data_IF_403797365429
#
_entry.id   IF_403797365429
#
_cell.length_a   1.000
_cell.length_b   1.000
_cell.length_c   1.000
_cell.angle_alpha   90.00
_cell.angle_beta   90.00
_cell.angle_gamma   90.00
#
_symmetry.space_group_name_H-M   'P 1'
#
loop_
_entity.id
_entity.type
_entity.pdbx_description
1 polymer ?
#
# COMPACT_ATOMS: atom_id res chain seq x y z
N UNK A 1 -20.48 39.27 0.86
CA UNK A 1 -19.36 38.56 0.31
C UNK A 1 -18.45 39.19 1.20
N UNK A 2 -17.75 37.87 1.83
CA UNK A 2 -16.25 38.17 2.50
C UNK A 2 -15.85 37.48 1.68
N UNK A 3 -14.99 37.75 0.58
CA UNK A 3 -13.76 37.34 0.07
C UNK A 3 -12.66 37.47 1.09
N UNK A 4 -12.73 36.04 1.99
CA UNK A 4 -11.63 35.49 2.38
C UNK A 4 -10.62 34.21 1.87
N UNK A 5 -9.59 34.04 0.85
CA UNK A 5 -8.88 33.13 0.42
C UNK A 5 -7.94 33.18 1.94
N UNK A 6 -8.86 32.50 2.41
CA UNK A 6 -8.68 31.42 3.32
C UNK A 6 -7.28 30.21 3.08
N UNK A 7 -6.15 30.69 2.56
CA UNK A 7 -5.11 29.49 2.54
C UNK A 7 -4.60 29.29 4.11
N UNK A 8 -5.44 28.71 5.08
CA UNK A 8 -5.36 28.84 6.34
C UNK A 8 -4.93 27.20 6.88
N UNK A 9 -4.34 26.75 5.88
CA UNK A 9 -3.53 25.55 6.45
C UNK A 9 -2.09 25.34 6.52
N UNK A 10 -1.32 26.33 6.40
CA UNK A 10 0.33 26.35 6.60
C UNK A 10 0.14 26.08 8.06
N UNK A 11 0.65 25.04 8.01
CA UNK A 11 1.64 24.31 9.09
C UNK A 11 0.81 22.78 9.70
N UNK A 12 1.56 21.68 9.82
CA UNK A 12 1.34 20.37 10.47
C UNK A 12 1.22 20.77 12.11
N UNK A 13 1.55 21.86 12.45
CA UNK A 13 1.76 22.51 14.00
C UNK A 13 0.82 22.67 14.81
N UNK A 14 -0.54 22.65 13.53
CA UNK A 14 -2.00 23.15 14.21
C UNK A 14 -2.38 22.28 14.58
N UNK A 15 -2.24 21.01 14.01
CA UNK A 15 -3.31 19.30 14.53
C UNK A 15 -2.21 18.87 15.36
N UNK A 16 -2.52 18.60 16.34
CA UNK A 16 -1.68 17.48 17.35
C UNK A 16 -2.08 16.14 16.86
N UNK A 17 -0.86 15.08 16.87
CA UNK A 17 -1.25 14.01 16.30
C UNK A 17 -2.49 13.33 17.11
N UNK A 18 -3.80 12.95 16.81
CA UNK A 18 -4.54 12.32 17.35
C UNK A 18 -4.43 11.07 17.29
N UNK A 19 -3.23 10.88 18.41
CA UNK A 19 -2.73 9.91 19.13
C UNK A 19 -4.29 8.51 19.62
N UNK A 20 -5.39 8.02 18.50
CA UNK A 20 -6.68 7.90 18.84
C UNK A 20 -5.71 5.96 18.83
N UNK A 21 -5.90 5.82 20.25
CA UNK A 21 -5.30 4.38 21.05
C UNK A 21 -6.70 3.48 20.31
N UNK A 22 -6.40 2.71 19.07
CA UNK A 22 -7.88 1.82 18.59
C UNK A 22 -7.49 0.58 19.49
N UNK A 23 -7.99 -0.16 20.34
CA UNK A 23 -7.86 -0.94 20.62
C UNK A 23 -9.32 -1.10 21.75
N UNK A 24 -9.37 -1.81 19.90
CA UNK A 24 -11.39 -2.03 19.36
C UNK A 24 -11.18 -3.82 19.46
N UNK A 25 -11.44 -4.77 20.56
CA UNK A 25 -11.27 -6.18 19.80
C UNK A 25 -12.16 -6.93 18.80
N UNK A 26 -13.03 -6.23 19.60
CA UNK A 26 -14.63 -6.75 18.64
C UNK A 26 -15.35 -5.82 17.18
N UNK A 27 -13.94 -4.73 16.86
CA UNK A 27 -14.12 -3.68 15.70
C UNK A 27 -14.35 -5.49 14.83
N UNK A 28 -15.57 -5.35 13.97
CA UNK A 28 -15.40 -5.98 12.67
C UNK A 28 -15.58 -5.14 11.59
N UNK A 29 -16.35 -4.02 11.45
CA UNK A 29 -15.99 -2.77 10.65
C UNK A 29 -15.27 -1.30 10.89
N UNK A 30 -14.49 -0.90 10.31
CA UNK A 30 -13.83 -0.15 10.41
C UNK A 30 -14.50 1.11 8.91
N UNK A 31 -15.05 2.21 9.06
CA UNK A 31 -15.18 3.22 7.48
C UNK A 31 -14.76 4.07 7.98
N UNK A 32 -13.64 5.01 7.23
CA UNK A 32 -13.26 6.41 7.56
C UNK A 32 -13.19 7.12 6.63
N UNK A 33 -13.97 8.14 6.42
CA UNK A 33 -14.12 8.72 5.64
C UNK A 33 -13.96 10.11 5.66
N UNK A 34 -12.98 11.29 5.16
CA UNK A 34 -12.99 12.75 5.76
C UNK A 34 -11.97 13.19 4.74
N UNK A 35 -11.77 14.32 4.70
CA UNK A 35 -10.33 15.08 4.91
C UNK A 35 -8.96 14.73 5.55
N UNK A 36 -8.82 14.24 6.60
CA UNK A 36 -7.86 14.09 7.64
C UNK A 36 -7.33 12.63 7.67
N UNK A 37 -8.19 11.62 7.15
CA UNK A 37 -8.19 10.41 7.07
C UNK A 37 -6.45 9.70 6.72
N UNK A 38 -5.24 11.01 5.90
CA UNK A 38 -3.93 10.33 6.39
C UNK A 38 -3.61 10.36 7.37
N UNK A 39 -3.79 10.66 8.33
CA UNK A 39 -3.34 10.60 9.54
C UNK A 39 -3.70 9.38 10.58
N UNK A 40 -4.45 8.78 9.76
CA UNK A 40 -4.47 7.28 10.25
C UNK A 40 -3.47 6.25 10.88
N UNK A 41 -3.36 5.59 11.68
CA UNK A 41 -2.18 4.90 11.58
C UNK A 41 -2.31 3.45 11.69
N UNK A 42 -2.25 3.02 10.82
CA UNK A 42 -2.49 1.79 10.30
C UNK A 42 -1.91 0.87 11.36
N UNK A 43 -0.84 0.70 12.04
CA UNK A 43 -0.28 0.02 13.33
C UNK A 43 -1.40 -0.32 14.40
N UNK A 44 -2.17 0.84 14.61
CA UNK A 44 -3.25 1.26 15.67
C UNK A 44 -4.37 -0.55 15.42
N UNK A 45 -3.91 -0.74 14.16
CA UNK A 45 -5.27 -1.96 13.76
C UNK A 45 -4.82 -3.34 14.02
N UNK A 46 -3.29 -3.41 15.13
CA UNK A 46 -2.96 -4.84 15.87
C UNK A 46 -3.70 -4.85 17.10
N UNK A 47 -4.34 -3.97 17.57
CA UNK A 47 -5.32 -4.09 18.84
C UNK A 47 -6.72 -4.58 18.25
N UNK A 48 -7.20 -4.76 16.67
CA UNK A 48 -8.55 -4.95 16.24
C UNK A 48 -8.42 -5.99 15.33
N UNK A 49 -8.27 -7.44 16.28
CA UNK A 49 -7.88 -8.69 15.47
C UNK A 49 -9.13 -9.24 15.14
N UNK A 50 -10.58 -8.91 15.53
CA UNK A 50 -11.75 -9.12 14.42
C UNK A 50 -11.99 -8.41 13.47
N UNK A 51 -11.29 -7.71 12.90
CA UNK A 51 -11.52 -6.34 11.95
C UNK A 51 -11.38 -7.41 10.86
N UNK A 52 -12.96 -7.03 9.50
CA UNK A 52 -13.03 -7.79 8.62
C UNK A 52 -13.90 -6.77 7.63
N UNK A 53 -13.89 -5.60 7.26
CA UNK A 53 -13.92 -4.42 6.67
C UNK A 53 -12.96 -3.54 7.42
N UNK A 54 -12.52 -3.23 5.98
CA UNK A 54 -11.46 -1.70 6.46
C UNK A 54 -11.86 -0.72 5.33
N UNK A 55 -11.96 0.43 5.72
CA UNK A 55 -12.55 1.66 4.28
C UNK A 55 -11.55 2.93 4.76
N UNK A 56 -10.79 3.26 4.32
CA UNK A 56 -10.00 4.38 4.50
C UNK A 56 -10.03 5.47 3.55
N UNK A 57 -11.12 6.54 3.32
CA UNK A 57 -11.23 7.02 2.22
C UNK A 57 -10.90 8.66 2.35
N UNK A 58 -10.09 9.30 1.84
CA UNK A 58 -9.52 10.95 1.41
C UNK A 58 -10.36 11.24 0.95
N UNK A 59 -10.91 12.31 1.18
CA UNK A 59 -11.86 13.05 0.16
C UNK A 59 -11.26 14.37 -0.33
N UNK A 60 -10.04 14.56 0.25
CA UNK A 60 -9.12 15.97 0.12
C UNK A 60 -8.57 15.74 -1.14
N UNK A 61 -8.01 16.32 -2.11
CA UNK A 61 -6.99 16.91 -3.21
C UNK A 61 -5.98 17.44 -2.46
N UNK A 62 -5.80 17.37 -1.34
CA UNK A 62 -4.23 17.65 -0.63
C UNK A 62 -3.65 16.54 -1.03
N UNK A 63 -2.76 17.31 -2.14
CA UNK A 63 -2.02 16.33 -2.20
C UNK A 63 -0.75 16.11 -0.99
N UNK A 64 -0.77 14.73 -0.77
CA UNK A 64 0.50 14.87 0.43
C UNK A 64 1.76 15.42 0.07
N UNK A 65 2.16 16.34 0.80
CA UNK A 65 3.42 17.27 0.41
C UNK A 65 4.41 16.43 -0.18
N UNK A 66 4.59 16.40 -1.14
CA UNK A 66 5.55 15.54 -2.29
C UNK A 66 6.88 16.01 -1.97
N UNK A 67 7.98 14.79 -1.61
CA UNK A 67 9.45 14.88 -1.66
C UNK A 67 9.65 13.70 -2.52
N UNK A 68 10.38 14.78 -3.54
CA UNK A 68 11.39 13.49 -4.30
C UNK A 68 12.24 12.74 -3.20
N UNK A 69 12.05 11.10 -3.78
CA UNK A 69 12.68 10.17 -2.76
C UNK A 69 14.38 10.56 -2.58
N UNK A 70 14.62 10.83 -1.54
CA UNK A 70 16.30 10.86 -1.40
C UNK A 70 16.48 9.44 -0.60
N UNK A 71 17.50 8.47 -1.51
CA UNK A 71 17.86 7.34 -0.96
C UNK A 71 18.08 7.27 0.35
N UNK A 72 17.38 6.47 1.53
CA UNK A 72 17.72 6.63 2.63
C UNK A 72 17.87 4.84 3.28
N UNK A 73 18.66 4.25 2.71
CA UNK A 73 19.05 2.88 3.16
C UNK A 73 18.20 2.72 4.55
N UNK A 74 17.41 1.69 4.52
CA UNK A 74 16.92 1.56 6.50
C UNK A 74 17.62 -0.20 6.45
N UNK A 75 18.75 0.24 6.98
CA UNK A 75 19.39 -0.77 7.33
C UNK A 75 20.10 -0.43 8.90
N UNK A 76 19.38 0.06 9.98
CA UNK A 76 19.73 -0.36 11.68
C UNK A 76 18.90 -0.62 12.58
N UNK A 77 18.55 -1.63 12.99
CA UNK A 77 18.01 -1.85 14.20
C UNK A 77 18.34 -1.51 15.57
N UNK A 78 19.42 -0.90 15.60
CA UNK A 78 20.07 -0.35 16.54
C UNK A 78 19.76 1.36 16.50
N UNK A 79 19.38 1.73 17.21
CA UNK A 79 19.33 3.03 18.35
C UNK A 79 18.31 3.45 19.00
N UNK A 80 18.43 3.18 20.41
CA UNK A 80 18.08 4.06 21.43
C UNK A 80 18.41 5.34 21.49
N UNK A 81 17.59 6.71 21.50
CA UNK A 81 17.56 7.83 21.64
C UNK A 81 18.96 8.64 21.63
N UNK A 82 18.62 9.38 19.65
CA UNK A 82 19.21 10.56 19.92
C UNK A 82 18.28 11.76 19.35
N UNK A 83 18.74 13.18 19.34
CA UNK A 83 17.94 14.16 18.93
C UNK A 83 18.07 14.08 17.34
N UNK A 84 17.03 13.67 16.85
CA UNK A 84 16.77 13.85 15.52
C UNK A 84 16.00 15.68 14.84
N UNK A 85 17.70 16.78 14.38
CA UNK A 85 17.26 18.19 13.98
C UNK A 85 16.12 18.09 13.02
N UNK A 86 15.94 19.47 13.37
CA UNK A 86 15.05 20.11 12.57
C UNK A 86 15.03 19.73 11.12
N UNK A 87 13.95 18.74 10.45
CA UNK A 87 13.88 19.41 9.05
C UNK A 87 12.63 18.28 9.06
N UNK A 88 11.85 18.40 9.14
CA UNK A 88 10.39 18.07 8.89
C UNK A 88 10.43 17.04 7.73
N UNK A 89 10.19 15.56 7.97
CA UNK A 89 10.09 14.80 6.77
C UNK A 89 8.98 14.26 6.39
N UNK A 90 8.27 14.35 5.50
CA UNK A 90 7.03 13.73 5.31
C UNK A 90 7.11 12.31 5.15
N UNK A 91 6.57 11.86 6.63
CA UNK A 91 6.21 10.34 6.69
C UNK A 91 5.05 9.82 5.79
N UNK A 92 5.79 9.26 4.68
CA UNK A 92 4.72 8.15 3.75
C UNK A 92 4.67 7.43 4.45
N UNK A 93 3.70 6.12 4.48
CA UNK A 93 3.36 5.27 4.98
C UNK A 93 4.78 4.20 4.70
N UNK A 94 5.24 3.61 4.85
CA UNK A 94 6.12 2.41 4.48
C UNK A 94 5.55 1.41 4.25
N UNK A 95 6.31 0.05 3.32
CA UNK A 95 5.75 -1.13 3.71
C UNK A 95 5.12 -1.88 4.94
N UNK A 96 6.08 -1.20 6.25
CA UNK A 96 6.43 -1.63 7.65
C UNK A 96 4.96 -1.20 8.23
N UNK A 97 4.40 0.09 7.71
CA UNK A 97 2.93 0.01 8.23
C UNK A 97 1.90 -0.53 7.20
N UNK A 98 2.14 -1.61 6.33
CA UNK A 98 1.30 -2.41 5.81
C UNK A 98 1.59 -3.72 5.76
N UNK A 99 2.65 -4.22 6.78
CA UNK A 99 2.84 -5.33 7.40
C UNK A 99 1.74 -5.95 8.51
N UNK A 100 0.73 -5.13 9.10
CA UNK A 100 0.00 -5.16 9.81
C UNK A 100 -1.06 -5.85 9.83
N UNK A 101 -1.66 -4.94 8.05
CA UNK A 101 -2.31 -5.42 7.06
C UNK A 101 -2.13 -7.06 6.67
N UNK A 102 -1.23 -6.88 6.44
CA UNK A 102 -0.49 -8.29 5.68
C UNK A 102 -0.86 -9.71 6.62
N UNK A 103 -0.58 -9.12 8.45
CA UNK A 103 -0.84 -10.25 8.95
C UNK A 103 -2.21 -10.59 9.44
N UNK A 104 -3.45 -9.69 8.79
CA UNK A 104 -4.82 -9.79 9.33
C UNK A 104 -5.58 -10.78 8.28
N UNK A 105 -5.45 -11.83 9.27
CA UNK A 105 -6.04 -13.10 8.55
C UNK A 105 -7.44 -13.51 8.85
N UNK A 106 -8.10 -12.27 9.21
CA UNK A 106 -9.68 -12.26 9.33
C UNK A 106 -10.17 -11.10 8.37
N UNK A 107 -9.46 -10.28 7.63
CA UNK A 107 -9.89 -8.93 6.91
C UNK A 107 -10.42 -9.91 5.43
N UNK A 108 -11.52 -9.38 5.16
CA UNK A 108 -12.08 -9.79 3.98
C UNK A 108 -12.08 -8.63 3.09
N UNK A 109 -12.49 -7.72 3.52
CA UNK A 109 -12.88 -5.98 2.57
C UNK A 109 -11.70 -5.32 3.35
N UNK A 110 -10.92 -4.70 2.10
CA UNK A 110 -9.65 -3.84 1.58
C UNK A 110 -10.26 -2.47 1.10
N UNK A 111 -10.35 -1.49 1.29
CA UNK A 111 -10.63 -0.29 0.12
C UNK A 111 -9.63 0.89 1.07
N UNK A 112 -8.68 1.00 -0.20
CA UNK A 112 -8.36 2.40 0.10
C UNK A 112 -8.24 3.25 -0.87
N UNK A 113 -8.86 4.56 -0.66
CA UNK A 113 -9.12 6.07 -1.28
C UNK A 113 -7.92 6.84 -1.15
N UNK A 114 -7.43 7.52 -1.89
CA UNK A 114 -7.12 8.59 -1.73
C UNK A 114 -5.26 8.24 -1.92
N UNK A 115 -4.62 9.63 -3.03
CA UNK A 115 -3.50 9.48 -3.00
C UNK A 115 -2.58 9.58 -1.73
N UNK A 116 -2.70 10.22 -0.66
CA UNK A 116 -1.82 9.90 0.48
C UNK A 116 -1.12 8.03 1.27
N UNK A 117 -2.20 7.55 0.25
CA UNK A 117 -2.06 6.36 0.98
C UNK A 117 -0.88 5.34 0.06
N UNK A 118 -0.48 5.97 -1.26
CA UNK A 118 0.71 5.46 -1.61
C UNK A 118 1.18 4.22 -2.18
N UNK A 119 0.02 3.37 -2.27
CA UNK A 119 0.02 1.80 -3.16
C UNK A 119 1.03 1.70 -4.19
N UNK A 120 2.30 1.34 -3.69
CA UNK A 120 3.34 0.80 -4.69
C UNK A 120 3.23 -0.37 -4.79
N UNK A 121 4.71 -0.65 -5.75
CA UNK A 121 4.66 -2.06 -5.83
C UNK A 121 5.10 -3.20 -4.71
N UNK A 122 5.89 -2.14 -3.43
CA UNK A 122 6.65 -2.68 -2.38
C UNK A 122 5.54 -3.07 -1.47
N UNK A 123 4.43 -1.99 -1.30
CA UNK A 123 3.02 -2.50 -0.59
C UNK A 123 2.73 -3.67 -1.30
N UNK A 124 2.02 -3.44 -2.12
CA UNK A 124 1.70 -4.61 -3.01
C UNK A 124 2.55 -5.97 -2.83
N UNK A 125 3.60 -6.12 -2.87
CA UNK A 125 4.30 -7.32 -2.12
C UNK A 125 4.12 -7.44 -1.04
N UNK A 126 4.40 -6.76 -0.25
CA UNK A 126 4.18 -6.48 1.24
C UNK A 126 3.05 -7.46 1.60
N UNK A 127 1.83 -6.73 0.56
CA UNK A 127 -0.22 -7.31 1.34
C UNK A 127 0.59 -8.73 0.88
N UNK A 128 0.63 -9.28 -0.58
CA UNK A 128 0.66 -10.33 -1.03
C UNK A 128 1.57 -11.29 -0.58
N UNK A 129 2.77 -11.47 0.08
CA UNK A 129 3.87 -11.67 -0.01
C UNK A 129 4.20 -12.25 -0.88
N UNK A 130 5.03 -11.45 -1.75
CA UNK A 130 5.64 -11.61 -3.01
C UNK A 130 6.79 -11.10 -3.11
N UNK A 131 7.99 -11.23 -4.03
CA UNK A 131 8.93 -10.71 -4.27
C UNK A 131 9.39 -10.59 -5.16
N UNK A 132 9.53 -9.12 -6.30
CA UNK A 132 9.50 -9.08 -7.55
C UNK A 132 11.26 -8.82 -7.46
N UNK A 133 12.05 -9.56 -8.43
CA UNK A 133 13.47 -9.35 -8.84
C UNK A 133 13.62 -8.01 -9.44
N UNK A 134 13.62 -6.55 -8.62
CA UNK A 134 14.47 -5.70 -9.30
C UNK A 134 15.68 -5.61 -10.45
N UNK A 135 15.93 -6.58 -11.38
CA UNK A 135 16.97 -6.15 -12.33
C UNK A 135 17.81 -5.64 -12.39
N UNK A 136 17.47 -4.37 -11.73
CA UNK A 136 18.95 -3.43 -12.15
C UNK A 136 19.04 -2.57 -10.85
N UNK A 137 20.32 -2.61 -10.09
CA UNK A 137 21.05 -1.69 -9.40
C UNK A 137 21.61 -2.59 -8.07
N UNK A 138 21.87 -3.67 -8.16
CA UNK A 138 22.62 -4.37 -6.85
C UNK A 138 23.97 -5.43 -6.49
N UNK A 139 24.47 -5.64 -7.83
CA UNK A 139 25.64 -6.40 -7.65
C UNK A 139 26.46 -5.66 -8.92
N UNK A 140 27.81 -5.16 -8.33
CA UNK A 140 28.38 -4.36 -9.43
C UNK A 140 29.30 -5.27 -10.11
N UNK A 141 29.48 -6.54 -9.02
CA UNK A 141 30.44 -8.00 -9.44
C UNK A 141 30.50 -9.05 -10.22
N UNK A 142 29.31 -9.13 -10.95
CA UNK A 142 28.74 -10.10 -11.89
C UNK A 142 29.22 -10.14 -13.70
N UNK A 143 30.49 -10.65 -13.71
CA UNK A 143 31.06 -10.53 -14.73
C UNK A 143 30.13 -10.94 -16.38
N UNK A 144 29.82 -10.46 -17.20
CA UNK A 144 28.67 -10.59 -18.16
C UNK A 144 29.35 -11.49 -18.84
N UNK A 145 30.39 -12.45 -18.85
CA UNK A 145 30.23 -13.63 -19.42
C UNK A 145 29.18 -14.93 -18.71
N UNK A 146 28.87 -15.03 -17.69
CA UNK A 146 27.86 -16.48 -16.57
C UNK A 146 26.31 -15.94 -17.19
N UNK A 147 26.14 -14.62 -17.55
CA UNK A 147 24.61 -13.94 -17.82
C UNK A 147 24.03 -14.63 -19.21
N UNK A 148 24.72 -14.97 -19.95
CA UNK A 148 24.32 -16.06 -21.50
C UNK A 148 23.52 -17.51 -21.37
N UNK A 149 24.35 -18.00 -20.19
CA UNK A 149 23.22 -19.61 -19.65
C UNK A 149 22.26 -19.78 -18.77
N UNK A 150 22.12 -18.66 -18.37
CA UNK A 150 21.07 -18.60 -17.25
C UNK A 150 19.48 -17.99 -18.24
N UNK A 151 20.16 -17.38 -18.98
CA UNK A 151 19.10 -16.87 -19.50
C UNK A 151 17.91 -18.05 -20.47
N UNK A 152 18.67 -19.30 -20.68
CA UNK A 152 17.93 -19.99 -21.67
C UNK A 152 16.86 -21.23 -21.07
N UNK A 153 17.42 -21.34 -19.85
CA UNK A 153 16.98 -22.57 -19.01
C UNK A 153 15.41 -22.32 -17.64
N UNK A 154 15.14 -21.14 -17.28
CA UNK A 154 14.52 -20.83 -15.96
C UNK A 154 14.08 -18.99 -16.65
N UNK A 155 12.64 -18.69 -16.77
CA UNK A 155 12.01 -17.79 -16.20
C UNK A 155 12.23 -17.08 -14.76
N UNK A 156 12.14 -15.96 -14.28
CA UNK A 156 12.42 -15.14 -12.84
C UNK A 156 11.83 -16.43 -12.04
N UNK A 157 12.44 -17.01 -11.01
CA UNK A 157 11.79 -17.79 -10.13
C UNK A 157 10.60 -17.11 -8.87
N UNK A 158 10.05 -16.19 -9.37
CA UNK A 158 9.52 -15.33 -8.53
C UNK A 158 8.85 -16.08 -7.07
N UNK A 159 9.52 -16.16 -5.68
CA UNK A 159 9.28 -16.72 -4.41
C UNK A 159 8.11 -15.89 -3.59
N UNK A 160 6.94 -16.52 -3.93
CA UNK A 160 5.45 -16.44 -2.92
C UNK A 160 5.39 -17.15 -1.75
N UNK A 161 5.94 -16.24 -1.00
CA UNK A 161 5.47 -16.44 0.52
C UNK A 161 4.09 -15.81 0.66
N UNK A 162 2.94 -16.07 0.37
CA UNK A 162 1.47 -15.77 0.64
C UNK A 162 1.31 -15.54 2.05
N UNK A 163 1.03 -14.10 2.62
CA UNK A 163 0.52 -13.68 4.20
C UNK A 163 -1.20 -13.80 4.29
N UNK A 164 -1.32 -13.95 5.77
CA UNK A 164 -2.24 -14.71 5.97
C UNK A 164 -3.55 -14.12 5.04
N UNK A 165 -3.27 -12.08 5.13
CA UNK A 165 -4.36 -11.75 4.19
C UNK A 165 -4.34 -12.39 2.86
N UNK A 166 -3.90 -12.90 2.08
CA UNK A 166 -3.67 -13.64 0.89
C UNK A 166 -4.57 -14.96 1.26
N UNK A 167 -4.97 -15.25 2.32
CA UNK A 167 -5.95 -16.60 2.73
C UNK A 167 -7.43 -15.73 2.96
N UNK A 168 -7.71 -14.17 3.54
CA UNK A 168 -9.04 -14.05 4.04
C UNK A 168 -9.58 -12.99 2.86
N UNK A 169 -8.79 -12.16 2.14
CA UNK A 169 -9.36 -11.12 1.21
C UNK A 169 -10.25 -11.69 -0.18
N UNK A 170 -11.38 -10.73 0.51
CA UNK A 170 -12.24 -11.27 -1.12
C UNK A 170 -12.90 -10.23 -1.39
N UNK A 171 -12.65 -8.38 -1.05
CA UNK A 171 -12.95 -7.55 -2.10
C UNK A 171 -11.24 -6.53 -1.67
N UNK A 172 -10.93 -5.80 -2.84
CA UNK A 172 -9.82 -5.20 -3.01
C UNK A 172 -10.14 -3.65 -3.61
N UNK A 173 -10.38 -2.86 -2.92
CA UNK A 173 -10.81 -1.30 -3.37
C UNK A 173 -9.26 -0.41 -3.51
N UNK A 174 -8.90 -0.07 -4.85
CA UNK A 174 -7.54 1.13 -4.71
C UNK A 174 -8.41 2.10 -5.64
N UNK A 175 -8.41 3.29 -5.42
CA UNK A 175 -8.47 4.45 -6.23
C UNK A 175 -7.47 5.74 -5.61
N UNK A 176 -6.85 6.74 -6.82
CA UNK A 176 -6.34 7.72 -6.68
C UNK A 176 -4.67 7.96 -6.36
N UNK A 177 -4.80 6.35 -5.43
CA UNK A 177 -3.07 6.51 -5.09
C UNK A 177 -2.14 6.15 -6.41
N UNK A 178 -0.67 6.40 -6.00
CA UNK A 178 0.23 6.06 -7.35
C UNK A 178 -0.01 5.02 -8.09
N UNK A 179 0.67 4.63 -9.07
CA UNK A 179 0.55 4.01 -10.34
C UNK A 179 1.50 2.63 -9.89
N UNK A 180 1.09 1.19 -9.43
CA UNK A 180 1.88 0.67 -9.47
C UNK A 180 1.97 -0.05 -11.03
N UNK A 181 2.91 -0.82 -11.05
CA UNK A 181 3.08 -1.44 -12.12
C UNK A 181 2.46 -3.09 -12.62
N UNK A 182 1.79 -3.00 -13.59
CA UNK A 182 1.39 -4.35 -13.87
C UNK A 182 2.05 -5.60 -13.52
N UNK A 183 3.24 -5.63 -13.30
CA UNK A 183 4.11 -6.91 -12.94
C UNK A 183 4.17 -6.59 -10.98
N UNK A 184 3.26 -5.66 -10.77
CA UNK A 184 2.91 -6.20 -9.22
C UNK A 184 1.85 -6.69 -9.13
N UNK A 185 0.89 -5.60 -9.65
CA UNK A 185 -0.77 -5.88 -9.72
C UNK A 185 -1.11 -7.13 -9.95
N UNK A 186 -0.74 -8.21 -11.10
CA UNK A 186 -1.26 -9.20 -11.17
C UNK A 186 -0.64 -10.63 -10.17
N UNK A 187 0.79 -10.38 -9.94
CA UNK A 187 1.14 -11.75 -8.36
C UNK A 187 0.25 -11.17 -6.96
N UNK A 188 -0.12 -9.72 -7.10
CA UNK A 188 -0.67 -9.83 -5.85
C UNK A 188 -2.36 -9.88 -6.15
N UNK A 189 -2.91 -10.36 -7.16
CA UNK A 189 -4.33 -10.76 -7.23
C UNK A 189 -4.01 -12.44 -7.26
N UNK A 190 -2.97 -12.65 -8.09
CA UNK A 190 -2.74 -14.13 -8.31
C UNK A 190 -2.31 -14.74 -7.01
N UNK A 191 -2.08 -14.34 -5.87
CA UNK A 191 -1.94 -14.57 -4.94
C UNK A 191 -2.74 -14.72 -3.73
N UNK A 192 -3.44 -13.45 -4.06
CA UNK A 192 -5.22 -13.59 -3.23
C UNK A 192 -5.74 -14.64 -3.94
N UNK A 193 -5.83 -15.85 -2.74
CA UNK A 193 -6.97 -17.15 -3.03
C UNK A 193 -8.19 -16.84 -3.24
N UNK A 194 -8.49 -15.98 -2.01
CA UNK A 194 -10.26 -15.98 -2.39
C UNK A 194 -10.99 -14.50 -2.75
N UNK A 195 -9.88 -13.69 -3.66
CA UNK A 195 -10.30 -12.37 -4.02
C UNK A 195 -11.32 -12.26 -5.12
N UNK A 196 -12.47 -12.25 -4.62
CA UNK A 196 -13.63 -12.10 -6.09
C UNK A 196 -13.76 -11.00 -6.80
N UNK A 197 -13.64 -9.53 -5.68
CA UNK A 197 -13.83 -8.53 -6.33
C UNK A 197 -12.45 -7.83 -6.65
N UNK A 198 -12.07 -6.80 -7.48
CA UNK A 198 -11.26 -5.73 -7.57
C UNK A 198 -11.67 -5.01 -7.75
N UNK A 199 -11.55 -3.68 -7.40
CA UNK A 199 -12.50 -2.17 -7.79
C UNK A 199 -11.13 -1.62 -7.69
N UNK A 200 -11.24 -0.64 -8.76
CA UNK A 200 -9.95 0.21 -9.51
C UNK A 200 -10.34 1.59 -9.78
N UNK A 201 -10.05 2.75 -9.00
CA UNK A 201 -10.26 3.90 -9.44
C UNK A 201 -9.66 4.13 -11.29
N UNK A 202 -9.98 5.38 -11.73
CA UNK A 202 -9.63 5.83 -12.80
C UNK A 202 -8.27 5.26 -13.70
N UNK A 203 -7.79 5.80 -12.06
CA UNK A 203 -5.98 5.86 -13.18
C UNK A 203 -5.40 4.58 -13.01
N UNK A 204 -6.26 3.09 -12.75
CA UNK A 204 -6.20 1.91 -12.54
C UNK A 204 -6.54 1.08 -13.83
N UNK A 205 -7.05 1.81 -14.73
CA UNK A 205 -7.88 1.79 -15.83
C UNK A 205 -7.17 0.38 -17.03
N UNK A 206 -5.54 0.81 -16.73
CA UNK A 206 -4.57 0.40 -17.70
C UNK A 206 -3.90 -0.92 -17.43
N UNK A 207 -4.49 -1.53 -16.06
CA UNK A 207 -4.38 -2.76 -15.42
C UNK A 207 -5.71 -4.05 -16.08
N UNK A 208 -6.77 -3.26 -16.04
CA UNK A 208 -8.30 -3.87 -16.22
C UNK A 208 -7.73 -5.32 -16.58
N UNK A 209 -7.58 -5.37 -17.84
CA UNK A 209 -7.51 -6.34 -18.78
C UNK A 209 -6.44 -7.34 -18.34
N UNK A 210 -5.36 -7.10 -17.92
CA UNK A 210 -4.04 -8.05 -17.49
C UNK A 210 -4.55 -8.69 -16.13
N UNK A 211 -5.11 -7.65 -15.49
CA UNK A 211 -5.92 -8.60 -14.12
C UNK A 211 -7.07 -9.84 -14.33
N UNK A 212 -7.79 -9.03 -15.36
CA UNK A 212 -8.97 -9.97 -15.58
C UNK A 212 -8.62 -11.34 -16.08
N UNK A 213 -7.55 -11.29 -16.93
CA UNK A 213 -6.69 -12.39 -17.84
C UNK A 213 -6.32 -13.21 -16.91
N UNK A 214 -5.38 -12.51 -16.28
CA UNK A 214 -4.25 -13.77 -14.62
C UNK A 214 -5.37 -14.23 -13.83
N UNK A 215 -6.76 -13.28 -13.24
CA UNK A 215 -7.40 -14.19 -12.38
C UNK A 215 -8.17 -14.95 -12.77
N UNK A 216 -8.69 -14.81 -14.14
CA UNK A 216 -9.84 -15.50 -14.82
C UNK A 216 -10.84 -15.20 -14.42
N UNK A 217 -12.04 -16.46 -14.73
CA UNK A 217 -13.25 -16.18 -14.39
C UNK A 217 -13.93 -15.83 -12.94
N UNK A 218 -12.45 -16.63 -11.66
CA UNK A 218 -12.68 -16.18 -10.20
C UNK A 218 -12.83 -14.46 -9.71
N UNK A 219 -12.39 -13.68 -10.53
CA UNK A 219 -12.27 -11.99 -10.24
C UNK A 219 -13.11 -11.35 -11.51
N UNK A 220 -13.74 -10.62 -10.65
CA UNK A 220 -15.12 -9.37 -11.13
C UNK A 220 -13.62 -8.49 -10.70
N UNK A 221 -13.70 -8.02 -12.13
CA UNK A 221 -12.28 -6.24 -11.70
C UNK A 221 -13.60 -5.20 -12.18
N UNK A 222 -13.81 -4.50 -11.29
CA UNK A 222 -14.97 -3.20 -11.16
C UNK A 222 -14.31 -1.91 -11.68
N UNK A 223 -14.60 -1.56 -12.33
CA UNK A 223 -13.90 0.27 -13.11
C UNK A 223 -14.80 1.21 -12.36
N UNK A 224 -14.16 1.94 -11.22
CA UNK A 224 -15.38 2.73 -10.88
C UNK A 224 -15.00 4.26 -11.05
N UNK A 225 -15.89 5.16 -11.57
CA UNK A 225 -15.15 6.22 -12.65
C UNK A 225 -15.77 7.67 -11.00
N UNK A 226 -15.64 7.57 -10.01
CA UNK A 226 -15.46 8.35 -8.86
C UNK A 226 -14.47 9.12 -8.95
#
# INVERSE_FOLDING_TARGET
EISGSEDGYSRREEYPRMQITWSVPNLSLLDLRGRFVFFFDLRGLRHCPGLRTLRLHIESNIAAPHRRRGNVDVNDDSQDGQDLQDGEDPVWMTGRDYAVLAEMSRLEELELRGTSWNIDNHILQTLGGFHLETNYSDRPDVILDEMEEEARNGGPRQQYHPTPLAGSLRYFGIADAHKPDRAALVPFVTTMSKLKVISLGKKYTYAAQSLQEAAGPRLTVELNSL
#
